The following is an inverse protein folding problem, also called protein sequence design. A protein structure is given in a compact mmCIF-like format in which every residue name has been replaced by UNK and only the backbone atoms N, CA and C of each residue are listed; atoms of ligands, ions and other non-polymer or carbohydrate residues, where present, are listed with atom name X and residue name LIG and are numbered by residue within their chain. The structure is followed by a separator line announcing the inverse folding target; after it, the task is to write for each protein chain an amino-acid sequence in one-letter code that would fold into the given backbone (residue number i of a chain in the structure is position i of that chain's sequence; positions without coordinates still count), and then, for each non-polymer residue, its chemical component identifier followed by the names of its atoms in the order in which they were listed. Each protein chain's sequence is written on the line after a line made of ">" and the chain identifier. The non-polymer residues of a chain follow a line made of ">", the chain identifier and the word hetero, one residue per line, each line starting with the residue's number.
data_IF_431116652060
#
_entry.id   IF_431116652060
#
_cell.length_a   1.000
_cell.length_b   1.000
_cell.length_c   1.000
_cell.angle_alpha   90.00
_cell.angle_beta   90.00
_cell.angle_gamma   90.00
#
_symmetry.space_group_name_H-M   'P 1'
#
loop_
_entity.id
_entity.type
_entity.pdbx_description
1 polymer ?
#
# COMPACT_ATOMS: atom_id res chain seq x y z
N UNK A 1 -22.47 1.00 -22.25
CA UNK A 1 -21.64 -0.10 -21.44
C UNK A 1 -20.78 1.06 -20.94
N UNK A 2 -19.87 1.58 -22.35
CA UNK A 2 -18.94 2.50 -21.89
C UNK A 2 -19.21 3.53 -20.71
N UNK A 3 -20.91 3.86 -20.65
CA UNK A 3 -21.27 5.04 -19.84
C UNK A 3 -21.16 5.02 -18.64
N UNK A 4 -21.17 3.53 -17.63
CA UNK A 4 -20.92 3.36 -16.57
C UNK A 4 -19.42 3.60 -16.05
N UNK A 5 -18.70 3.44 -16.80
CA UNK A 5 -16.90 3.59 -16.25
C UNK A 5 -17.08 5.53 -16.38
N UNK A 6 -17.56 5.79 -17.22
CA UNK A 6 -17.27 7.15 -17.26
C UNK A 6 -18.28 8.17 -16.12
N UNK A 7 -19.27 7.69 -15.75
CA UNK A 7 -20.16 7.96 -14.82
C UNK A 7 -19.32 7.72 -13.56
N UNK A 8 -18.36 6.45 -12.99
CA UNK A 8 -17.97 6.46 -12.06
C UNK A 8 -16.65 7.18 -12.15
N UNK A 9 -16.23 7.50 -12.90
CA UNK A 9 -14.69 8.43 -13.32
C UNK A 9 -15.30 9.75 -12.74
N UNK A 10 -16.52 10.76 -13.22
CA UNK A 10 -17.14 11.77 -12.72
C UNK A 10 -17.01 11.54 -11.44
N UNK A 11 -17.65 10.60 -10.87
CA UNK A 11 -17.89 10.79 -9.13
C UNK A 11 -16.77 10.72 -8.54
N UNK A 12 -15.81 9.98 -9.37
CA UNK A 12 -14.11 10.25 -8.57
C UNK A 12 -13.62 11.42 -8.72
N UNK A 13 -14.00 12.07 -9.91
CA UNK A 13 -13.71 13.69 -9.84
C UNK A 13 -12.35 13.40 -10.62
N UNK A 14 -12.24 12.16 -11.17
CA UNK A 14 -10.95 12.26 -12.03
C UNK A 14 -10.30 11.86 -13.51
N UNK A 15 -9.90 12.76 -14.02
CA UNK A 15 -9.93 12.62 -15.49
C UNK A 15 -8.62 11.64 -16.05
N UNK A 16 -9.89 10.50 -16.07
CA UNK A 16 -8.65 9.29 -16.61
C UNK A 16 -8.45 9.47 -17.74
N UNK A 17 -7.15 9.17 -18.17
CA UNK A 17 -6.33 9.48 -19.71
C UNK A 17 -7.48 8.25 -20.75
N UNK A 18 -7.80 8.20 -22.02
CA UNK A 18 -8.25 7.55 -23.08
C UNK A 18 -7.66 6.44 -22.85
N UNK A 19 -6.68 5.53 -22.66
CA UNK A 19 -6.06 4.77 -22.66
C UNK A 19 -6.72 3.83 -21.19
N UNK A 20 -6.49 4.14 -20.30
CA UNK A 20 -6.68 4.22 -19.09
C UNK A 20 -8.56 3.88 -18.89
N UNK A 21 -9.33 4.75 -19.70
CA UNK A 21 -10.65 4.66 -19.45
C UNK A 21 -10.87 3.43 -20.30
N UNK A 22 -10.26 3.16 -21.82
CA UNK A 22 -10.53 2.03 -22.46
C UNK A 22 -10.05 0.38 -21.68
N UNK A 23 -9.13 0.44 -20.89
CA UNK A 23 -8.95 -0.22 -20.41
C UNK A 23 -9.79 -0.86 -19.21
N UNK A 24 -10.52 0.07 -18.71
CA UNK A 24 -11.29 -0.02 -17.72
C UNK A 24 -12.87 -0.29 -17.77
N UNK A 25 -13.00 -0.17 -19.38
CA UNK A 25 -14.31 -0.40 -20.23
C UNK A 25 -13.88 -2.20 -20.62
N UNK A 26 -12.74 -2.25 -21.10
CA UNK A 26 -12.69 -3.79 -21.58
C UNK A 26 -12.71 -4.48 -20.21
N UNK A 27 -12.11 -4.41 -18.95
CA UNK A 27 -12.03 -5.01 -17.70
C UNK A 27 -13.71 -5.50 -17.46
N UNK A 28 -14.00 -4.02 -17.39
CA UNK A 28 -15.94 -4.37 -16.84
C UNK A 28 -16.52 -5.39 -17.54
N UNK A 29 -16.08 -5.18 -19.08
CA UNK A 29 -17.25 -5.86 -20.12
C UNK A 29 -17.27 -7.37 -19.80
N UNK A 30 -15.68 -7.87 -19.53
CA UNK A 30 -14.89 -9.35 -19.03
C UNK A 30 -15.55 -9.52 -17.69
N UNK A 31 -15.42 -8.80 -16.76
CA UNK A 31 -16.04 -9.15 -15.44
C UNK A 31 -17.43 -9.44 -15.37
N UNK A 32 -18.32 -8.71 -16.45
CA UNK A 32 -20.04 -8.61 -16.71
C UNK A 32 -19.74 -10.41 -17.31
N UNK A 33 -18.90 -10.93 -18.23
CA UNK A 33 -19.29 -12.05 -18.84
C UNK A 33 -18.95 -12.93 -18.19
N UNK A 34 -18.03 -12.84 -17.29
CA UNK A 34 -17.46 -13.70 -16.22
C UNK A 34 -18.15 -13.84 -14.80
N UNK A 35 -19.42 -13.45 -14.67
CA UNK A 35 -20.40 -13.42 -13.70
C UNK A 35 -19.52 -12.76 -12.79
N UNK A 36 -18.84 -11.71 -12.63
CA UNK A 36 -18.30 -11.12 -11.51
C UNK A 36 -19.42 -11.11 -10.27
N UNK A 37 -20.72 -10.93 -10.93
CA UNK A 37 -22.22 -10.83 -9.80
C UNK A 37 -21.61 -11.65 -8.70
N UNK A 38 -21.53 -13.31 -9.13
CA UNK A 38 -21.47 -14.01 -8.18
C UNK A 38 -20.34 -13.76 -6.97
N UNK A 39 -19.35 -13.19 -7.90
CA UNK A 39 -18.34 -12.95 -6.47
C UNK A 39 -18.43 -11.90 -5.92
N UNK A 40 -18.95 -10.25 -5.96
CA UNK A 40 -19.40 -9.29 -5.65
C UNK A 40 -20.69 -9.38 -4.60
N UNK A 41 -21.52 -10.04 -4.89
CA UNK A 41 -22.61 -10.52 -4.14
C UNK A 41 -23.44 -8.49 -3.91
N UNK A 42 -23.79 -8.84 -3.27
CA UNK A 42 -24.46 -6.87 -2.87
C UNK A 42 -23.40 -5.91 -2.82
N UNK A 43 -22.15 -6.17 -3.28
CA UNK A 43 -21.67 -5.27 -4.16
C UNK A 43 -21.25 -4.98 -5.38
N UNK A 44 -22.22 -5.48 -6.21
CA UNK A 44 -21.97 -4.77 -7.71
C UNK A 44 -21.95 -3.96 -8.24
N UNK A 45 -22.46 -2.86 -7.38
CA UNK A 45 -22.39 -1.69 -7.57
C UNK A 45 -20.73 -0.37 -7.82
N UNK A 46 -19.90 -1.63 -6.95
CA UNK A 46 -18.04 -1.50 -7.16
C UNK A 46 -17.84 -1.72 -8.25
N UNK A 47 -18.42 -2.43 -9.13
CA UNK A 47 -17.27 -2.91 -9.80
C UNK A 47 -16.83 -2.04 -11.27
N UNK A 48 -17.65 -0.71 -11.96
CA UNK A 48 -17.10 -0.16 -12.51
C UNK A 48 -15.55 0.83 -11.63
N UNK A 49 -15.67 0.69 -10.82
CA UNK A 49 -14.75 1.88 -9.52
C UNK A 49 -13.68 0.32 -9.43
N UNK A 50 -14.06 -0.32 -9.44
CA UNK A 50 -12.63 -1.67 -9.64
C UNK A 50 -11.91 -1.83 -10.64
N UNK A 51 -12.72 -1.86 -11.89
CA UNK A 51 -12.54 -1.73 -13.25
C UNK A 51 -11.34 -0.53 -13.21
N UNK A 52 -11.45 0.62 -13.17
CA UNK A 52 -11.00 1.62 -12.95
C UNK A 52 -9.62 1.48 -12.22
N UNK A 53 -9.64 0.88 -10.77
CA UNK A 53 -8.78 0.69 -10.42
C UNK A 53 -7.23 -0.18 -11.04
N UNK A 54 -8.17 -1.30 -11.14
CA UNK A 54 -7.61 -2.40 -11.47
C UNK A 54 -6.45 -2.17 -13.24
N UNK A 55 -7.31 -0.77 -13.67
CA UNK A 55 -6.97 -0.46 -15.22
C UNK A 55 -5.66 0.68 -15.16
N UNK A 56 -5.84 1.14 -13.77
CA UNK A 56 -4.78 1.97 -13.53
C UNK A 56 -3.60 1.31 -12.84
N UNK A 57 -3.90 0.37 -11.89
CA UNK A 57 -2.75 -0.35 -11.69
C UNK A 57 -2.48 -1.30 -12.73
N UNK A 58 -2.63 -1.83 -14.00
CA UNK A 58 -2.03 -2.17 -14.97
C UNK A 58 -1.37 -1.19 -15.64
N UNK A 59 -2.06 -0.27 -15.87
CA UNK A 59 -0.97 0.85 -16.50
C UNK A 59 0.06 1.48 -15.80
N UNK A 60 0.57 1.65 -14.97
CA UNK A 60 1.26 1.85 -13.68
C UNK A 60 0.80 3.66 -13.18
N UNK A 61 -0.60 4.14 -13.58
CA UNK A 61 -1.09 5.03 -13.09
C UNK A 61 -1.77 5.73 -12.19
N UNK A 62 -1.11 6.56 -11.33
CA UNK A 62 -1.64 6.95 -9.87
C UNK A 62 -3.24 7.02 -9.52
N UNK A 63 -3.35 6.23 -8.58
CA UNK A 63 -5.21 6.07 -8.29
C UNK A 63 -5.07 5.93 -6.77
N UNK A 64 -6.20 6.58 -6.12
CA UNK A 64 -6.54 6.95 -4.50
C UNK A 64 -7.56 6.14 -4.38
N UNK A 65 -7.49 4.61 -4.26
CA UNK A 65 -8.26 3.51 -3.09
C UNK A 65 -9.09 4.49 -2.40
N UNK A 66 -8.56 4.96 -1.49
CA UNK A 66 -8.99 5.57 -0.28
C UNK A 66 -10.17 6.86 -1.01
N UNK A 67 -10.46 7.67 -1.97
CA UNK A 67 -11.25 8.27 -2.71
C UNK A 67 -12.48 7.25 -2.92
N UNK A 68 -11.99 6.37 -3.58
CA UNK A 68 -12.81 5.57 -4.43
C UNK A 68 -13.52 4.78 -3.02
N UNK A 69 -13.31 4.45 -2.07
CA UNK A 69 -13.80 3.91 -0.96
C UNK A 69 -14.89 4.92 -0.07
N UNK A 70 -14.34 6.29 -0.35
CA UNK A 70 -15.46 7.05 0.08
C UNK A 70 -16.91 7.40 -0.98
N UNK A 71 -16.24 7.45 -2.31
CA UNK A 71 -17.01 7.47 -3.51
C UNK A 71 -18.30 6.55 -3.21
N UNK A 72 -18.16 5.10 -3.11
CA UNK A 72 -18.64 4.13 -2.81
C UNK A 72 -19.21 3.81 -1.61
N UNK A 73 -19.39 4.40 -0.64
CA UNK A 73 -19.59 4.00 0.83
C UNK A 73 -19.15 2.76 1.52
N UNK A 74 -17.96 2.09 0.76
CA UNK A 74 -17.69 0.23 1.09
C UNK A 74 -16.32 0.38 1.69
N UNK A 75 -16.63 -0.08 3.04
CA UNK A 75 -15.58 0.15 4.08
C UNK A 75 -14.48 -0.68 2.90
N UNK A 76 -13.06 -0.90 3.69
CA UNK A 76 -11.67 -1.01 3.34
C UNK A 76 -11.98 -2.83 3.18
N UNK A 77 -12.75 -4.26 4.22
CA UNK A 77 -12.34 -5.37 4.30
C UNK A 77 -13.11 -5.76 2.69
N UNK A 78 -14.44 -5.09 2.88
CA UNK A 78 -15.52 -5.83 1.27
C UNK A 78 -14.55 -5.41 0.59
N UNK A 79 -14.56 -4.32 0.61
CA UNK A 79 -13.53 -3.18 -0.64
C UNK A 79 -12.55 -4.32 -1.33
N UNK A 80 -11.04 -4.42 -0.60
CA UNK A 80 -10.23 -5.38 -0.59
C UNK A 80 -11.05 -6.69 -0.74
N UNK A 81 -11.74 -7.60 -0.40
CA UNK A 81 -12.15 -8.66 -1.30
C UNK A 81 -12.78 -8.64 -2.44
N UNK A 82 -13.68 -7.62 -2.56
CA UNK A 82 -13.84 -7.65 -4.09
C UNK A 82 -13.03 -7.10 -5.08
N UNK A 83 -12.09 -6.50 -4.69
CA UNK A 83 -10.83 -5.98 -5.36
C UNK A 83 -10.30 -7.68 -6.08
N UNK A 84 -9.77 -8.01 -4.77
CA UNK A 84 -9.26 -9.69 -5.01
C UNK A 84 -9.75 -10.23 -5.83
N UNK A 85 -11.41 -10.34 -5.52
CA UNK A 85 -11.87 -11.56 -6.21
C UNK A 85 -12.11 -11.07 -7.94
N UNK A 86 -12.63 -10.27 -8.02
CA UNK A 86 -12.65 -9.26 -9.65
C UNK A 86 -11.42 -9.51 -10.02
N UNK A 87 -10.03 -9.58 -9.44
CA UNK A 87 -8.51 -9.97 -10.08
C UNK A 87 -8.64 -11.06 -10.48
N UNK A 88 -9.25 -11.86 -9.56
CA UNK A 88 -9.25 -13.37 -9.73
C UNK A 88 -9.79 -13.79 -11.01
N UNK A 89 -11.39 -13.19 -11.02
CA UNK A 89 -12.30 -13.35 -11.97
C UNK A 89 -11.61 -13.09 -13.06
N UNK A 90 -10.82 -11.78 -13.25
CA UNK A 90 -9.82 -11.12 -14.57
C UNK A 90 -9.08 -12.19 -15.32
N UNK A 91 -8.23 -12.87 -14.14
CA UNK A 91 -6.96 -13.80 -14.34
C UNK A 91 -6.25 -12.65 -14.04
N UNK A 92 -5.78 -11.37 -13.91
CA UNK A 92 -4.85 -10.40 -14.18
C UNK A 92 -4.08 -11.02 -13.03
N UNK A 93 -2.50 -11.01 -13.37
CA UNK A 93 -1.37 -11.18 -11.87
C UNK A 93 -1.47 -10.30 -10.81
N UNK A 94 -1.17 -10.33 -9.78
CA UNK A 94 -1.21 -9.25 -8.66
C UNK A 94 -0.24 -8.65 -9.06
N UNK A 95 0.00 -7.11 -8.23
CA UNK A 95 0.31 -6.17 -8.24
C UNK A 95 1.89 -7.26 -7.86
N UNK A 96 3.13 -7.26 -8.90
CA UNK A 96 4.11 -7.29 -8.81
C UNK A 96 4.91 -6.14 -8.13
N UNK A 97 5.56 -6.50 -6.58
CA UNK A 97 5.75 -5.34 -5.73
C UNK A 97 7.65 -5.61 -6.04
N UNK A 98 8.36 -4.60 -6.40
CA UNK A 98 9.54 -5.28 -6.72
C UNK A 98 10.20 -4.15 -6.02
N UNK A 99 11.50 -4.42 -5.55
CA UNK A 99 12.44 -2.92 -4.65
C UNK A 99 12.47 -1.64 -5.21
N UNK A 100 12.75 -2.13 -7.06
CA UNK A 100 12.84 -0.72 -7.44
C UNK A 100 11.94 0.29 -7.39
N UNK A 101 10.32 -0.39 -7.53
CA UNK A 101 8.94 -0.06 -7.21
C UNK A 101 8.82 0.83 -5.83
N UNK A 102 8.83 -0.15 -5.00
CA UNK A 102 9.45 0.68 -3.37
C UNK A 102 10.11 1.75 -3.48
N UNK A 103 11.54 1.53 -3.49
CA UNK A 103 12.32 2.71 -3.68
C UNK A 103 11.79 4.14 -4.72
N UNK A 104 11.27 4.09 -5.14
CA UNK A 104 10.23 5.19 -5.99
C UNK A 104 9.17 5.82 -5.50
N UNK A 105 8.41 4.70 -4.74
CA UNK A 105 6.96 5.13 -4.33
C UNK A 105 7.10 5.63 -2.83
N UNK A 106 8.52 5.48 -2.19
CA UNK A 106 8.75 5.63 -0.95
C UNK A 106 9.79 7.01 -1.14
N UNK A 107 10.64 7.61 -2.03
CA UNK A 107 11.45 7.94 -2.19
C UNK A 107 12.51 7.96 -1.88
N UNK A 108 12.69 6.34 -1.68
CA UNK A 108 14.50 5.75 -1.11
C UNK A 108 15.16 5.11 -2.39
N UNK A 109 14.87 5.39 -3.33
CA UNK A 109 16.31 5.02 -4.50
C UNK A 109 17.47 4.01 -4.01
N UNK A 110 18.01 5.29 -3.30
CA UNK A 110 19.38 4.87 -2.83
C UNK A 110 19.54 3.63 -1.93
N UNK A 111 18.49 3.54 -1.82
CA UNK A 111 18.12 1.82 -0.81
C UNK A 111 18.15 0.55 -1.34
N UNK A 112 17.92 1.31 -2.72
CA UNK A 112 17.42 -0.32 -3.86
C UNK A 112 18.46 -1.41 -3.38
N UNK A 113 19.86 -0.98 -3.90
CA UNK A 113 20.91 -1.81 -3.93
C UNK A 113 20.56 -2.40 -2.87
N UNK A 114 20.67 -1.45 -1.57
CA UNK A 114 21.39 -2.29 -0.52
C UNK A 114 19.85 -3.05 -0.08
N UNK A 115 18.99 -3.32 -0.15
CA UNK A 115 18.00 -3.59 -0.34
C UNK A 115 17.67 -5.04 -1.00
N UNK A 116 18.48 -5.64 -2.38
CA UNK A 116 18.71 -6.54 -2.83
C UNK A 116 19.93 -7.01 -2.40
N UNK A 117 21.05 -6.38 -1.87
CA UNK A 117 21.82 -7.00 -0.71
C UNK A 117 21.52 -7.58 0.36
N UNK A 118 20.67 -7.14 0.76
CA UNK A 118 20.47 -7.61 2.24
C UNK A 118 19.28 -8.62 2.05
N UNK A 119 18.38 -9.29 0.67
CA UNK A 119 17.73 -9.81 0.19
C UNK A 119 18.51 -11.13 -0.02
N UNK A 120 19.30 -10.83 -0.77
CA UNK A 120 20.33 -11.81 -0.94
C UNK A 120 20.92 -12.77 0.08
N UNK A 121 21.67 -11.34 0.87
CA UNK A 121 21.95 -12.38 2.48
C UNK A 121 21.22 -13.28 3.10
N UNK A 122 19.72 -12.47 2.90
CA UNK A 122 18.87 -13.17 4.03
C UNK A 122 18.11 -14.73 3.29
N UNK A 123 18.07 -14.45 1.92
CA UNK A 123 18.00 -15.57 1.31
C UNK A 123 19.20 -17.23 1.37
N UNK A 124 20.44 -17.01 1.44
CA UNK A 124 21.03 -17.40 2.19
C UNK A 124 21.33 -17.59 3.60
N UNK A 125 20.96 -16.82 4.64
CA UNK A 125 20.92 -16.89 5.79
C UNK A 125 19.49 -18.08 6.34
N UNK A 126 18.94 -17.35 5.96
CA UNK A 126 17.30 -17.90 6.36
C UNK A 126 17.23 -19.88 5.39
N UNK A 127 17.64 -19.32 4.12
CA UNK A 127 17.76 -20.72 3.34
C UNK A 127 18.85 -21.60 3.96
N UNK A 128 19.74 -21.74 4.90
CA UNK A 128 20.42 -22.60 5.42
C UNK A 128 19.47 -23.35 6.68
N UNK A 129 18.61 -22.57 7.28
CA UNK A 129 18.40 -22.86 8.67
C UNK A 129 16.61 -23.70 7.76
N UNK A 130 16.03 -23.17 6.72
CA UNK A 130 14.92 -24.16 6.20
C UNK A 130 15.36 -25.43 5.84
N UNK A 131 14.65 -26.79 5.81
CA UNK A 131 14.79 -27.56 4.96
C UNK A 131 14.24 -27.53 3.61
N UNK A 132 14.66 -28.48 2.48
CA UNK A 132 14.35 -27.80 1.33
C UNK A 132 13.08 -28.49 0.93
N UNK A 133 12.18 -29.05 1.92
CA UNK A 133 10.38 -28.72 1.41
C UNK A 133 10.11 -27.07 1.49
N UNK A 134 10.86 -26.75 2.41
CA UNK A 134 10.44 -25.39 3.20
C UNK A 134 10.62 -24.61 2.02
N UNK A 135 12.47 -24.53 1.59
CA UNK A 135 12.84 -23.52 0.72
C UNK A 135 12.17 -23.75 -0.33
N UNK A 136 11.14 -24.62 -1.15
CA UNK A 136 10.86 -24.52 -2.28
C UNK A 136 9.53 -24.11 -1.74
N UNK A 137 8.64 -24.42 -1.24
CA UNK A 137 7.33 -23.62 -0.68
C UNK A 137 7.29 -22.24 0.08
N UNK A 138 8.45 -21.75 0.02
CA UNK A 138 8.36 -20.36 0.45
C UNK A 138 8.81 -19.29 -0.93
N UNK A 139 8.03 -18.21 -0.29
CA UNK A 139 7.69 -17.19 -1.49
C UNK A 139 8.56 -16.23 -1.79
N UNK A 140 10.15 -16.53 -2.15
CA UNK A 140 11.33 -16.08 -2.17
C UNK A 140 10.95 -14.24 -2.53
N UNK A 141 10.44 -14.50 -3.60
CA UNK A 141 9.94 -12.94 -4.57
C UNK A 141 8.24 -12.75 -3.96
N UNK A 142 8.15 -12.93 -3.05
CA UNK A 142 6.46 -12.63 -2.23
C UNK A 142 6.75 -11.34 -2.01
N UNK A 143 5.51 -10.23 -2.24
CA UNK A 143 5.43 -8.85 -2.05
C UNK A 143 5.62 -8.85 -0.54
N UNK A 144 5.13 -9.50 -0.05
CA UNK A 144 5.22 -9.42 1.81
C UNK A 144 6.81 -9.20 2.14
N UNK A 145 7.80 -10.03 1.49
CA UNK A 145 8.99 -10.25 1.86
C UNK A 145 9.42 -9.36 1.58
N UNK A 146 9.26 -8.94 -0.03
CA UNK A 146 10.08 -7.81 -0.41
C UNK A 146 9.81 -6.51 0.29
N UNK A 147 8.51 -6.54 0.85
CA UNK A 147 7.88 -4.81 1.48
C UNK A 147 8.94 -5.09 2.83
N UNK A 148 8.79 -6.33 3.15
CA UNK A 148 9.45 -6.05 5.01
C UNK A 148 11.24 -6.22 4.97
N UNK A 149 11.74 -6.66 3.75
CA UNK A 149 13.26 -6.56 3.30
C UNK A 149 13.55 -4.99 2.97
N UNK A 150 12.65 -4.60 2.35
CA UNK A 150 13.13 -3.25 1.75
C UNK A 150 13.20 -2.20 3.16
N UNK A 151 11.36 -2.01 4.21
CA UNK A 151 11.11 -1.91 5.69
C UNK A 151 12.65 -1.66 6.12
N UNK A 152 13.26 -2.91 6.72
CA UNK A 152 14.49 -3.00 7.18
C UNK A 152 15.66 -2.64 6.60
N UNK A 153 15.84 -2.51 5.52
CA UNK A 153 16.59 -2.19 5.38
C UNK A 153 16.99 -0.49 5.41
N UNK A 154 15.67 -0.12 5.41
CA UNK A 154 15.51 1.29 5.31
C UNK A 154 15.35 2.29 6.71
N UNK A 155 14.74 0.93 7.46
CA UNK A 155 14.31 1.48 8.92
C UNK A 155 16.10 1.97 9.73
N UNK A 156 17.37 1.42 9.14
CA UNK A 156 18.46 1.45 9.75
C UNK A 156 19.19 2.76 9.04
N UNK A 157 18.56 3.26 8.19
CA UNK A 157 19.57 3.90 7.30
C UNK A 157 18.78 5.44 7.97
N UNK A 158 16.91 5.38 7.19
CA UNK A 158 16.09 6.46 7.00
C UNK A 158 15.25 6.09 7.98
N UNK A 159 14.43 7.45 8.41
CA UNK A 159 13.48 7.09 9.53
C UNK A 159 12.27 6.95 8.48
N UNK A 160 11.96 6.02 8.56
CA UNK A 160 10.80 5.23 7.49
C UNK A 160 9.67 4.96 8.67
N UNK A 161 8.40 5.33 8.20
CA UNK A 161 7.45 4.72 9.03
C UNK A 161 6.95 3.52 8.44
N UNK A 162 6.64 2.53 9.42
CA UNK A 162 5.98 1.21 9.40
C UNK A 162 4.90 0.54 8.66
N UNK A 163 4.00 1.87 8.69
CA UNK A 163 2.60 2.03 8.16
C UNK A 163 2.87 2.27 6.37
N UNK A 164 3.56 2.76 6.18
CA UNK A 164 4.00 3.56 4.96
C UNK A 164 4.14 2.00 4.08
N UNK A 165 5.32 1.24 4.26
CA UNK A 165 5.65 -0.02 3.85
C UNK A 165 4.86 -0.89 4.01
N UNK A 166 3.45 -0.94 4.76
CA UNK A 166 3.04 -2.32 4.90
C UNK A 166 1.66 -2.18 4.27
N UNK A 167 1.59 -0.87 3.59
CA UNK A 167 0.58 -0.34 2.51
C UNK A 167 0.74 -1.37 1.35
N UNK A 168 1.77 -1.79 0.93
CA UNK A 168 2.23 -3.12 -0.42
C UNK A 168 2.52 -4.18 -0.06
N UNK A 169 2.53 -4.34 1.13
CA UNK A 169 1.92 -5.69 1.59
C UNK A 169 0.66 -6.50 1.31
N UNK A 170 0.35 -7.43 1.14
CA UNK A 170 -0.78 -7.99 0.72
C UNK A 170 -1.41 -8.69 2.09
N UNK A 171 -0.52 -8.97 3.07
CA UNK A 171 -0.89 -9.34 4.50
C UNK A 171 -0.13 -8.66 5.33
N UNK A 172 -0.75 -7.60 6.18
CA UNK A 172 -0.08 -7.25 7.61
C UNK A 172 0.85 -7.96 8.43
N UNK A 173 -0.24 -9.05 8.78
CA UNK A 173 0.25 -9.96 9.44
C UNK A 173 1.37 -10.46 9.39
N UNK A 174 1.60 -11.11 8.21
CA UNK A 174 2.71 -11.80 7.41
C UNK A 174 3.59 -10.98 7.46
N UNK A 175 3.48 -9.76 6.95
CA UNK A 175 4.84 -8.55 6.88
C UNK A 175 5.47 -8.17 8.26
N UNK A 176 4.88 -8.06 9.22
CA UNK A 176 4.81 -8.46 10.44
C UNK A 176 6.40 -9.40 11.16
N UNK A 177 5.63 -10.44 10.70
CA UNK A 177 6.22 -11.84 11.13
C UNK A 177 7.74 -11.68 10.12
N UNK A 178 7.55 -11.45 8.50
CA UNK A 178 8.90 -11.71 7.83
C UNK A 178 9.75 -10.64 8.28
N UNK A 179 9.03 -8.95 9.09
CA UNK A 179 10.13 -7.97 9.28
C UNK A 179 11.14 -8.71 10.46
N UNK A 180 10.30 -9.39 11.42
CA UNK A 180 11.04 -9.87 12.99
C UNK A 180 12.13 -11.06 12.45
N UNK A 181 11.76 -11.82 11.67
CA UNK A 181 12.42 -12.98 10.81
C UNK A 181 13.87 -12.35 9.88
N UNK A 182 13.53 -11.34 9.41
CA UNK A 182 14.41 -10.55 8.59
C UNK A 182 15.53 -9.81 9.38
N UNK A 183 15.43 -9.28 10.57
CA UNK A 183 16.07 -8.57 11.30
C UNK A 183 17.03 -9.67 12.14
N UNK A 184 16.12 -10.59 12.26
CA UNK A 184 16.88 -11.95 13.11
C UNK A 184 18.06 -12.11 12.81
N UNK A 185 17.84 -12.58 11.43
CA UNK A 185 18.73 -13.61 10.22
C UNK A 185 19.78 -12.45 9.78
N UNK A 186 19.75 -11.60 9.46
CA UNK A 186 20.43 -10.13 8.70
C UNK A 186 21.05 -9.22 9.96
N UNK A 187 21.06 -9.55 11.44
CA UNK A 187 21.40 -8.07 12.24
C UNK A 187 23.15 -8.17 11.71
N UNK A 188 23.95 -8.68 11.31
CA UNK A 188 25.43 -8.22 10.34
C UNK A 188 25.21 -7.19 10.02
N UNK A 189 24.44 -7.84 9.02
CA UNK A 189 24.13 -6.80 7.41
C UNK A 189 23.72 -5.64 7.84
N UNK A 190 22.54 -5.72 8.53
CA UNK A 190 22.18 -4.50 9.19
C UNK A 190 22.73 -3.18 10.20
N UNK A 191 23.61 -3.86 10.99
CA UNK A 191 24.98 -2.94 11.56
C UNK A 191 25.85 -2.48 10.82
N UNK A 192 26.20 -3.54 9.37
CA UNK A 192 27.35 -2.71 8.66
C UNK A 192 26.43 -1.60 7.36
N UNK A 193 25.54 -1.67 7.16
CA UNK A 193 24.88 -0.98 6.63
C UNK A 193 24.29 0.71 7.68
N UNK A 194 24.36 0.25 8.48
CA UNK A 194 24.31 1.92 9.60
C UNK A 194 25.58 2.24 9.91
N UNK A 195 26.84 1.32 10.01
CA UNK A 195 27.81 2.11 10.09
C UNK A 195 28.65 3.02 8.48
N UNK A 196 28.15 2.25 7.53
CA UNK A 196 28.15 2.69 6.18
C UNK A 196 27.59 3.96 5.94
N UNK A 197 26.28 4.29 6.65
CA UNK A 197 25.77 5.37 6.47
C UNK A 197 26.02 6.46 7.15
N UNK A 198 26.41 6.28 8.46
CA UNK A 198 26.53 6.47 9.20
C UNK A 198 27.77 7.59 9.21
N UNK A 199 28.69 6.73 8.66
CA UNK A 199 30.27 7.41 8.78
C UNK A 199 30.07 9.25 7.81
N UNK A 200 29.85 9.97 8.09
CA UNK A 200 30.08 11.58 7.04
C UNK A 200 30.94 11.16 6.01
N UNK A 201 30.47 11.60 4.54
CA UNK A 201 31.31 11.50 3.70
C UNK A 201 33.03 11.91 4.48
N UNK A 202 34.01 11.86 4.01
CA UNK A 202 35.26 11.35 4.13
C UNK A 202 35.45 13.45 3.43
N UNK A 203 35.18 14.69 4.41
CA UNK A 203 35.81 16.18 4.05
C UNK A 203 35.63 16.55 3.25
N UNK A 204 34.83 17.17 2.70
CA UNK A 204 34.53 18.27 2.46
C UNK A 204 35.21 19.24 3.55
N UNK A 205 36.35 19.64 3.63
CA UNK A 205 37.06 20.72 4.27
C UNK A 205 35.85 21.32 4.90
N UNK A 206 35.02 21.23 6.08
CA UNK A 206 34.11 22.36 6.48
C UNK A 206 35.19 23.73 7.00
N UNK A 207 34.91 24.66 6.30
CA UNK A 207 35.61 26.04 5.96
C UNK A 207 35.19 26.32 7.37
N UNK A 208 35.65 26.27 8.62
CA UNK A 208 35.83 26.76 9.81
C UNK A 208 36.06 27.69 9.21
N UNK A 209 35.19 29.02 9.55
CA UNK A 209 35.24 30.42 9.45
C UNK A 209 35.79 30.96 10.93
N UNK A 210 36.69 30.78 10.75
CA UNK A 210 37.26 31.66 11.97
C UNK A 210 36.62 32.80 12.51
N UNK A 211 35.92 32.94 13.29
CA UNK A 211 34.94 33.83 13.79
C UNK A 211 36.54 34.60 14.91
N UNK A 212 37.14 35.50 14.28
CA UNK A 212 37.97 36.52 15.05
C UNK A 212 37.38 36.85 16.21
N UNK A 213 37.64 36.74 17.48
CA UNK A 213 37.60 37.64 18.70
C UNK A 213 37.69 39.10 18.38
N UNK A 214 36.56 39.94 18.80
CA UNK A 214 36.67 41.06 19.48
C UNK A 214 36.58 40.94 20.66
N UNK A 215 37.32 41.63 21.58
CA UNK A 215 37.41 41.98 23.04
C UNK A 215 35.89 43.10 23.37
N UNK A 216 35.52 42.51 24.66
CA UNK A 216 35.31 43.70 25.63
C UNK A 216 34.24 44.73 25.16
N UNK A 217 33.05 45.14 25.32
CA UNK A 217 32.42 46.16 26.10
C UNK A 217 31.54 45.55 27.20
N UNK A 218 32.40 45.95 28.47
CA UNK A 218 31.30 45.77 29.80
C UNK A 218 30.23 46.79 29.54
N UNK A 219 29.75 46.49 30.89
CA UNK A 219 28.39 47.61 31.92
C UNK A 219 26.93 47.49 31.76
N UNK A 220 26.70 47.95 32.68
CA UNK A 220 24.84 47.86 33.28
C UNK A 220 24.03 46.97 33.16
N UNK A 221 23.79 46.50 34.42
CA UNK A 221 22.51 46.98 35.05
C UNK A 221 21.73 46.78 34.23
N UNK A 222 20.44 46.21 34.62
CA UNK A 222 18.52 46.29 34.76
C UNK A 222 17.96 45.59 35.59
N UNK A 223 17.95 45.74 37.00
CA UNK A 223 16.96 44.87 38.44
C UNK A 223 15.52 44.91 36.96
N UNK A 224 15.13 44.03 37.76
CA UNK A 224 13.21 44.32 37.48
C UNK A 224 13.05 42.73 38.31
N UNK A 225 12.43 42.72 40.00
CA UNK A 225 11.55 42.65 40.38
C UNK A 225 10.48 41.77 39.95
N UNK A 226 9.78 40.41 40.05
CA UNK A 226 8.17 40.56 39.96
C UNK A 226 8.20 39.43 40.91
N UNK A 227 7.23 39.54 42.50
CA UNK A 227 7.46 38.72 43.01
C UNK A 227 6.67 37.74 43.55
N UNK A 228 6.20 36.40 43.91
CA UNK A 228 5.68 36.09 45.34
C UNK A 228 4.42 35.52 44.90
N UNK A 229 4.12 34.59 44.86
CA UNK A 229 3.11 33.34 45.26
C UNK A 229 3.40 32.22 45.31
N UNK A 230 4.04 31.26 46.65
CA UNK A 230 3.20 30.72 47.37
C UNK A 230 1.97 30.07 47.17
N UNK A 231 1.32 28.55 47.71
CA UNK A 231 2.15 28.29 48.65
C UNK A 231 1.17 26.95 48.34
N UNK A 232 1.21 25.82 49.38
CA UNK A 232 1.11 24.82 49.67
C UNK A 232 0.88 23.12 48.94
N UNK A 233 1.94 22.59 49.75
CA UNK A 233 1.77 21.46 50.76
C UNK A 233 1.11 20.04 49.62
N UNK A 234 2.27 18.82 49.45
CA UNK A 234 2.85 18.35 50.54
C UNK A 234 2.69 16.82 50.81
N UNK A 235 3.70 16.23 52.01
CA UNK A 235 3.42 14.79 51.84
C UNK A 235 4.36 13.53 51.40
N UNK A 236 5.58 13.69 51.80
CA UNK A 236 5.71 12.84 52.36
C UNK A 236 6.11 11.28 52.20
N UNK A 237 7.15 10.48 51.94
CA UNK A 237 7.48 9.01 52.80
C UNK A 237 6.65 7.81 52.37
N UNK A 238 7.25 6.76 52.64
CA UNK A 238 8.68 6.16 53.15
C UNK A 238 8.72 4.90 52.79
N UNK A 239 9.77 4.95 52.59
CA UNK A 239 10.58 3.15 51.96
C UNK A 239 10.51 2.53 53.45
N UNK A 240 10.32 0.66 53.50
CA UNK A 240 10.84 0.15 54.31
C UNK A 240 10.27 -1.20 53.77
N UNK A 241 11.02 -2.04 53.99
CA UNK A 241 11.23 -3.63 53.76
C UNK A 241 10.80 -4.44 54.79
N UNK A 242 10.39 -5.42 54.61
CA UNK A 242 10.07 -7.30 55.27
C UNK A 242 9.28 -7.70 55.86
N UNK A 243 9.03 -9.12 55.47
CA UNK A 243 8.79 -10.11 56.31
C UNK A 243 7.72 -10.67 56.36
N UNK A 244 7.09 -11.88 56.11
CA UNK A 244 5.66 -12.67 56.08
C UNK A 244 6.27 -13.29 57.50
N UNK A 245 5.27 -14.36 58.37
CA UNK A 245 3.96 -14.69 57.54
C UNK A 245 2.62 -14.42 58.43
N UNK A 246 1.72 -15.53 58.00
CA UNK A 246 0.13 -15.93 58.89
C UNK A 246 -0.18 -15.35 60.16
N UNK A 247 -1.46 -16.12 60.88
CA UNK A 247 -2.97 -15.48 60.14
C UNK A 247 -3.57 -14.91 61.02
N UNK A 248 -5.43 -15.01 60.88
CA UNK A 248 -6.55 -14.59 61.63
C UNK A 248 -7.49 -13.85 60.83
N UNK A 249 -8.82 -14.22 60.33
CA UNK A 249 -10.16 -13.80 60.30
C UNK A 249 -10.50 -13.43 61.64
N UNK A 250 -11.97 -12.31 61.57
CA UNK A 250 -12.50 -12.21 61.14
C UNK A 250 -13.67 -10.83 60.85
N UNK A 251 -15.05 -11.11 59.77
CA UNK A 251 -15.69 -9.93 59.84
C UNK A 251 -15.66 -8.90 58.58
N UNK A 252 -16.15 -8.35 58.17
CA UNK A 252 -17.55 -8.86 57.43
C UNK A 252 -18.33 -8.10 56.80
N UNK A 253 -19.51 -8.39 56.00
CA UNK A 253 -19.91 -8.03 55.08
C UNK A 253 -19.86 -8.51 53.45
N UNK A 254 -20.63 -9.21 52.60
CA UNK A 254 -22.08 -8.91 51.95
C UNK A 254 -22.00 -8.55 50.95
N UNK A 255 -22.28 -8.99 49.46
CA UNK A 255 -23.01 -9.37 49.49
C UNK A 255 -23.20 -10.38 48.02
N UNK A 256 -23.06 -11.97 47.95
CA UNK A 256 -23.94 -12.49 47.09
C UNK A 256 -23.58 -12.59 45.53
N UNK A 257 -23.55 -14.00 45.05
CA UNK A 257 -24.05 -14.26 44.03
C UNK A 257 -25.27 -15.21 43.49
N UNK A 258 -25.89 -15.14 42.22
CA UNK A 258 -26.94 -15.31 42.24
C UNK A 258 -26.75 -17.69 41.73
N UNK A 259 -26.85 -17.99 42.63
CA UNK A 259 -27.19 -19.78 42.10
C UNK A 259 -28.50 -20.02 42.17
N UNK A 260 -29.14 -20.78 41.08
CA UNK A 260 -29.91 -21.40 40.52
C UNK A 260 -29.72 -23.35 40.36
N UNK A 261 -30.47 -23.96 41.03
CA UNK A 261 -30.91 -25.10 40.92
C UNK A 261 -32.12 -25.49 41.93
N UNK A 262 -32.51 -26.96 41.69
CA UNK A 262 -32.87 -27.59 40.91
C UNK A 262 -34.71 -28.06 40.90
N UNK A 263 -35.22 -28.67 40.17
CA UNK A 263 -36.27 -30.19 40.61
C UNK A 263 -36.95 -30.95 39.18
N UNK A 264 -37.10 -32.17 39.85
CA UNK A 264 -37.17 -33.49 38.67
C UNK A 264 -38.13 -33.48 38.00
N UNK A 265 -38.73 -34.62 36.75
CA UNK A 265 -39.54 -35.06 36.99
C UNK A 265 -39.00 -36.16 35.51
N UNK A 266 -38.99 -37.50 35.80
CA UNK A 266 -39.17 -38.54 34.49
C UNK A 266 -40.56 -38.64 34.43
N UNK A 267 -41.25 -39.06 32.81
CA UNK A 267 -41.48 -40.72 33.38
C UNK A 267 -41.25 -41.02 31.65
N UNK A 268 -40.06 -42.38 31.40
CA UNK A 268 -40.50 -43.29 30.54
C UNK A 268 -41.01 -43.36 28.82
N UNK A 269 -39.74 -43.85 28.06
CA UNK A 269 -40.22 -44.69 26.97
C UNK A 269 -41.35 -44.14 25.93
N UNK A 270 -41.05 -45.03 24.75
CA UNK A 270 -40.33 -45.91 24.17
C UNK A 270 -39.51 -45.87 22.94
N UNK A 271 -38.51 -46.98 22.64
CA UNK A 271 -37.94 -47.50 21.47
C UNK A 271 -38.89 -47.79 20.07
N UNK A 272 -38.01 -47.79 19.21
CA UNK A 272 -38.28 -48.91 17.96
C UNK A 272 -36.57 -49.75 17.78
N UNK A 273 -37.05 -50.68 17.81
CA UNK A 273 -35.28 -51.10 17.49
C UNK A 273 -35.31 -51.74 15.61
N UNK A 274 -34.48 -51.74 14.78
CA UNK A 274 -34.89 -52.61 13.86
C UNK A 274 -33.22 -53.26 13.09
N UNK A 275 -33.11 -54.59 13.12
CA UNK A 275 -32.13 -55.60 12.89
C UNK A 275 -31.72 -55.54 11.63
N UNK A 276 -30.33 -55.66 11.38
CA UNK A 276 -30.13 -56.53 10.08
C UNK A 276 -30.06 -56.55 8.82
N UNK A 277 -29.21 -56.65 7.94
CA UNK A 277 -28.16 -57.62 8.00
C UNK A 277 -26.69 -57.64 7.13
N UNK A 278 -25.59 -58.20 7.56
CA UNK A 278 -24.52 -58.26 7.02
C UNK A 278 -24.43 -58.90 5.97
N UNK A 279 -24.38 -59.01 4.93
CA UNK A 279 -23.64 -59.75 3.79
C UNK A 279 -22.29 -59.24 2.67
N UNK A 280 -21.07 -59.45 2.74
CA UNK A 280 -20.27 -58.80 1.97
C UNK A 280 -20.03 -59.00 0.59
N UNK A 281 -19.50 -58.56 0.13
CA UNK A 281 -18.64 -58.82 -0.87
C UNK A 281 -17.41 -58.04 -1.47
N UNK A 282 -16.31 -58.48 -1.78
CA UNK A 282 -15.12 -57.84 -2.27
C UNK A 282 -15.50 -57.27 -3.65
N UNK A 283 -14.97 -56.05 -4.33
CA UNK A 283 -14.22 -55.70 -5.60
C UNK A 283 -13.03 -54.78 -5.40
N UNK A 284 -12.00 -54.97 -5.64
CA UNK A 284 -10.95 -53.94 -5.69
C UNK A 284 -11.26 -53.49 -7.01
N UNK A 285 -11.68 -51.97 -6.93
CA UNK A 285 -11.65 -51.28 -7.96
C UNK A 285 -10.04 -50.03 -7.82
N UNK A 286 -9.45 -49.89 -9.22
CA UNK A 286 -8.26 -49.58 -9.71
C UNK A 286 -8.69 -47.49 -9.66
N UNK A 287 -8.01 -47.21 -8.97
CA UNK A 287 -7.93 -45.40 -9.36
C UNK A 287 -7.36 -45.73 -10.64
N UNK A 288 -7.52 -44.79 -11.39
CA UNK A 288 -6.70 -44.49 -12.62
C UNK A 288 -5.31 -43.23 -12.04
N UNK A 289 -4.18 -43.66 -12.51
CA UNK A 289 -3.27 -42.98 -12.65
C UNK A 289 -3.56 -41.63 -13.24
N UNK A 290 -3.11 -40.64 -12.62
CA UNK A 290 -2.63 -38.91 -12.63
C UNK A 290 -2.10 -38.97 -14.23
N UNK A 291 -1.82 -39.61 -14.95
CA UNK A 291 -1.09 -39.33 -16.18
C UNK A 291 -2.37 -39.64 -16.84
N UNK A 292 -3.04 -40.58 -17.08
CA UNK A 292 -4.39 -39.95 -17.89
C UNK A 292 -4.58 -39.30 -18.48
N UNK A 293 -4.98 -38.23 -17.07
CA UNK A 293 -5.97 -36.92 -16.75
C UNK A 293 -5.16 -35.87 -17.68
N UNK A 294 -3.98 -36.20 -17.97
CA UNK A 294 -2.82 -34.83 -18.67
C UNK A 294 -3.27 -35.08 -20.21
N UNK A 295 -3.10 -36.66 -20.85
CA UNK A 295 -3.03 -36.80 -22.07
C UNK A 295 -4.77 -36.37 -23.15
N UNK A 296 -5.48 -35.87 -21.66
CA UNK A 296 -7.17 -36.40 -22.43
C UNK A 296 -7.41 -34.60 -22.82
N UNK A 297 -6.93 -33.98 -22.21
CA UNK A 297 -7.07 -32.27 -21.95
C UNK A 297 -6.34 -31.73 -23.17
N UNK A 298 -4.80 -32.38 -23.98
CA UNK A 298 -4.33 -32.03 -24.88
C UNK A 298 -5.52 -32.44 -26.46
N UNK A 299 -6.44 -33.06 -26.24
CA UNK A 299 -7.00 -33.32 -27.55
C UNK A 299 -7.91 -32.61 -27.64
N UNK A 300 -8.43 -31.97 -26.41
CA UNK A 300 -9.90 -31.18 -26.54
C UNK A 300 -9.23 -29.53 -27.36
N UNK A 301 -8.03 -29.21 -27.03
CA UNK A 301 -7.83 -28.21 -27.95
C UNK A 301 -7.72 -27.73 -29.40
N UNK A 302 -7.21 -29.20 -29.99
CA UNK A 302 -6.96 -28.96 -31.07
C UNK A 302 -8.25 -29.11 -31.99
N UNK A 303 -9.64 -29.30 -31.56
CA UNK A 303 -11.17 -29.30 -32.13
C UNK A 303 -11.65 -27.76 -32.03
N UNK A 304 -10.94 -27.00 -31.11
CA UNK A 304 -11.65 -25.24 -31.31
C UNK A 304 -11.24 -24.40 -32.60
N UNK A 305 -10.14 -24.55 -33.40
CA UNK A 305 -9.37 -23.81 -34.04
C UNK A 305 -10.08 -23.95 -35.66
N UNK A 306 -10.79 -25.02 -35.98
CA UNK A 306 -11.28 -25.56 -37.31
C UNK A 306 -12.89 -24.81 -37.88
N UNK A 307 -13.21 -24.02 -36.82
CA UNK A 307 -14.80 -23.26 -37.07
C UNK A 307 -14.83 -21.74 -37.27
N UNK A 308 -13.93 -21.26 -38.33
CA UNK A 308 -14.27 -19.53 -38.48
C UNK A 308 -14.20 -19.27 -40.36
N UNK A 309 -15.29 -19.75 -40.38
CA UNK A 309 -15.35 -18.99 -42.19
C UNK A 309 -16.98 -18.68 -42.34
N UNK A 310 -17.29 -17.65 -43.14
CA UNK A 310 -18.14 -16.94 -43.38
C UNK A 310 -19.01 -16.40 -42.69
N UNK A 311 -19.50 -15.26 -42.70
CA UNK A 311 -21.00 -14.56 -43.25
C UNK A 311 -21.03 -13.20 -43.28
N UNK A 312 -20.87 -12.22 -44.21
CA UNK A 312 -21.44 -10.99 -44.86
C UNK A 312 -21.78 -9.81 -43.96
N UNK A 313 -21.98 -8.59 -44.74
CA UNK A 313 -21.98 -7.57 -44.03
C UNK A 313 -23.54 -6.98 -44.33
N UNK A 314 -24.30 -6.07 -42.86
CA UNK A 314 -25.51 -5.66 -43.54
C UNK A 314 -25.44 -3.78 -42.62
N UNK A 315 -26.13 -3.41 -43.52
CA UNK A 315 -25.67 -1.61 -43.52
C UNK A 315 -27.05 -0.87 -42.25
N UNK A 316 -26.84 0.22 -41.85
CA UNK A 316 -27.68 0.65 -41.31
C UNK A 316 -28.10 1.91 -41.84
N UNK A 317 -29.41 2.55 -42.13
CA UNK A 317 -30.42 3.29 -42.16
C UNK A 317 -30.99 3.96 -41.41
N UNK A 318 -30.63 5.59 -41.00
CA UNK A 318 -31.73 6.52 -40.69
C UNK A 318 -32.04 6.33 -38.47
N UNK A 319 -32.50 7.53 -38.15
CA UNK A 319 -32.89 8.83 -38.32
C UNK A 319 -33.30 9.42 -37.48
N UNK A 320 -32.71 10.53 -36.51
CA UNK A 320 -33.31 12.03 -35.85
C UNK A 320 -34.41 11.35 -34.88
N UNK A 321 -33.91 12.22 -33.79
CA UNK A 321 -35.15 12.87 -32.83
C UNK A 321 -34.11 13.88 -32.09
N UNK A 322 -34.60 15.32 -31.98
CA UNK A 322 -34.27 16.21 -31.12
C UNK A 322 -34.41 16.15 -29.90
N UNK A 323 -34.57 16.86 -28.77
CA UNK A 323 -34.87 17.87 -27.88
C UNK A 323 -33.85 18.68 -26.68
N UNK A 324 -33.90 19.81 -26.84
CA UNK A 324 -33.66 20.67 -26.18
C UNK A 324 -34.29 20.99 -24.18
N UNK A 325 -32.88 20.71 -23.50
CA UNK A 325 -33.22 22.15 -22.54
C UNK A 325 -32.47 22.03 -21.40
N UNK A 326 -32.00 23.60 -20.97
CA UNK A 326 -31.24 24.16 -20.32
C UNK A 326 -31.34 23.69 -18.89
N UNK A 327 -30.16 23.44 -18.35
CA UNK A 327 -30.16 24.03 -16.88
C UNK A 327 -28.71 24.60 -16.26
N UNK A 328 -28.59 25.52 -16.44
CA UNK A 328 -26.80 25.96 -16.01
C UNK A 328 -27.19 26.60 -13.97
N UNK A 329 -25.98 26.20 -13.53
CA UNK A 329 -25.77 26.48 -12.28
C UNK A 329 -25.27 25.19 -11.15
N UNK A 330 -24.09 25.25 -10.93
CA UNK A 330 -23.60 25.59 -9.82
C UNK A 330 -21.85 24.77 -9.98
N UNK A 331 -20.82 25.46 -10.33
CA UNK A 331 -19.25 25.11 -10.32
C UNK A 331 -19.17 25.09 -8.68
N UNK A 332 -19.48 24.05 -8.02
CA UNK A 332 -18.62 24.17 -6.63
C UNK A 332 -16.45 23.15 -6.91
N UNK A 333 -15.99 24.48 -6.83
CA UNK A 333 -14.77 24.13 -6.74
C UNK A 333 -14.31 22.85 -6.29
N UNK A 334 -13.77 21.80 -6.78
CA UNK A 334 -13.34 20.58 -6.16
C UNK A 334 -12.41 20.70 -5.24
N UNK A 335 -12.64 20.69 -4.30
CA UNK A 335 -12.03 20.73 -2.80
C UNK A 335 -10.92 19.07 -3.13
N UNK A 336 -9.63 19.48 -3.83
CA UNK A 336 -8.78 19.11 -4.19
C UNK A 336 -8.60 18.29 -2.33
N UNK A 337 -8.27 17.44 -1.94
CA UNK A 337 -7.65 16.54 -1.32
C UNK A 337 -6.84 15.38 -1.54
N UNK A 338 -5.60 16.05 -1.39
CA UNK A 338 -4.47 15.57 -1.44
C UNK A 338 -4.14 14.45 -0.78
N UNK A 339 -3.51 13.34 -0.91
CA UNK A 339 -3.33 12.06 0.42
C UNK A 339 -2.42 12.42 0.89
N UNK A 340 -2.72 12.37 2.43
CA UNK A 340 -1.48 12.61 3.38
C UNK A 340 -0.11 11.39 3.20
N UNK A 341 0.42 12.15 2.18
CA UNK A 341 2.37 11.78 2.35
C UNK A 341 2.83 12.35 3.35
N UNK A 342 2.42 11.33 4.67
CA UNK A 342 2.78 11.49 5.68
C UNK A 342 4.55 10.68 6.25
N UNK A 343 5.32 12.08 5.22
CA UNK A 343 6.94 11.18 5.48
C UNK A 343 7.92 11.80 4.45
N UNK A 344 7.38 12.33 3.47
CA UNK A 344 8.43 13.41 2.82
C UNK A 344 8.02 14.61 3.08
N UNK A 345 9.11 14.90 3.73
CA UNK A 345 9.37 16.67 3.99
C UNK A 345 9.26 17.17 2.75
N UNK A 346 8.00 17.87 2.29
CA UNK A 346 7.65 18.57 1.26
C UNK A 346 8.42 19.72 1.52
N UNK A 347 9.59 19.74 1.92
CA UNK A 347 10.51 20.94 1.87
C UNK A 347 10.29 21.42 0.58
N UNK A 348 9.25 21.19 -0.63
CA UNK A 348 9.12 21.97 -1.75
C UNK A 348 7.82 22.70 -1.50
N UNK A 349 7.79 23.99 -1.14
CA UNK A 349 6.75 24.69 -1.18
C UNK A 349 5.43 24.41 -2.22
N UNK A 350 4.69 24.33 -1.83
CA UNK A 350 3.34 24.53 -3.43
C UNK A 350 3.60 25.70 -3.49
N UNK A 351 3.94 26.55 -3.43
CA UNK A 351 4.07 28.01 -4.04
C UNK A 351 4.97 27.23 -5.69
N UNK A 352 4.35 28.11 -6.60
CA UNK A 352 4.55 27.73 -8.05
C UNK A 352 6.67 28.90 -7.17
N UNK A 353 7.58 27.95 -8.04
CA UNK A 353 9.24 28.35 -8.02
C UNK A 353 8.83 29.55 -8.48
N UNK A 354 8.33 30.05 -9.29
CA UNK A 354 8.33 30.88 -10.75
C UNK A 354 8.23 32.20 -9.34
N UNK A 355 7.05 32.27 -8.04
CA UNK A 355 6.72 32.86 -7.27
C UNK A 355 7.73 33.58 -6.05
N UNK A 356 8.68 32.34 -6.33
CA UNK A 356 9.79 32.68 -5.18
C UNK A 356 10.92 33.87 -5.89
N UNK A 357 10.94 34.40 -4.58
CA UNK A 357 12.26 35.37 -4.16
C UNK A 357 13.65 34.67 -5.19
N UNK A 358 13.88 33.56 -4.92
CA UNK A 358 14.95 33.27 -5.60
C UNK A 358 15.37 32.92 -6.84
N UNK A 359 13.69 32.48 -7.72
CA UNK A 359 13.91 32.52 -9.20
C UNK A 359 13.62 33.67 -9.89
N UNK A 360 12.99 35.42 -8.90
CA UNK A 360 13.15 36.31 -9.59
C UNK A 360 14.60 36.79 -9.47
N UNK A 361 15.21 36.29 -8.31
CA UNK A 361 16.92 36.64 -8.57
C UNK A 361 17.28 36.09 -9.75
N UNK A 362 17.20 34.79 -9.50
CA UNK A 362 17.81 34.30 -11.02
C UNK A 362 17.68 34.52 -12.04
N UNK A 363 16.18 35.06 -12.43
CA UNK A 363 15.64 35.74 -13.83
C UNK A 363 16.52 36.95 -14.31
N UNK A 364 16.61 37.37 -12.96
CA UNK A 364 17.35 38.70 -13.12
C UNK A 364 19.00 39.27 -13.52
N UNK A 365 19.23 37.91 -12.78
CA UNK A 365 20.68 37.51 -13.07
C UNK A 365 21.00 36.69 -14.48
N UNK A 366 20.16 35.87 -14.69
CA UNK A 366 20.36 35.51 -16.44
C UNK A 366 20.26 36.34 -17.24
N UNK A 367 19.18 36.90 -16.76
CA UNK A 367 18.86 38.87 -17.91
C UNK A 367 20.26 39.56 -17.86
N UNK A 368 20.68 39.90 -17.09
CA UNK A 368 22.12 40.72 -16.84
C UNK A 368 22.84 39.60 -17.28
N UNK A 369 23.27 38.26 -17.17
CA UNK A 369 24.16 37.72 -17.54
C UNK A 369 24.21 37.60 -19.23
N UNK A 370 23.19 37.55 -19.91
CA UNK A 370 23.05 37.75 -21.22
C UNK A 370 23.14 38.80 -21.61
N UNK A 371 22.94 39.89 -20.67
CA UNK A 371 23.37 41.53 -21.77
C UNK A 371 24.95 41.51 -21.35
N UNK A 372 25.53 41.08 -20.91
CA UNK A 372 27.21 40.93 -20.78
C UNK A 372 27.98 40.43 -21.46
N UNK A 373 27.14 39.65 -22.32
CA UNK A 373 27.55 38.59 -23.56
C UNK A 373 28.02 39.38 -24.66
N UNK A 374 29.26 39.48 -25.24
CA UNK A 374 29.33 40.28 -26.35
C UNK A 374 28.33 40.06 -27.45
N UNK A 375 27.74 40.36 -28.30
CA UNK A 375 27.05 39.93 -29.15
C UNK A 375 27.73 39.56 -30.49
N UNK A 376 28.81 39.58 -30.74
CA UNK A 376 29.56 38.39 -31.45
C UNK A 376 29.75 37.02 -31.39
N UNK A 377 29.62 36.66 -30.30
CA UNK A 377 29.66 35.57 -29.18
C UNK A 377 28.12 34.95 -29.43
N UNK A 378 27.75 35.71 -29.15
CA UNK A 378 26.10 35.01 -29.04
C UNK A 378 25.82 34.67 -30.76
N UNK A 379 26.11 35.40 -31.97
CA UNK A 379 26.18 35.14 -33.03
C UNK A 379 26.84 34.34 -33.70
N UNK A 380 27.39 33.93 -32.86
CA UNK A 380 28.35 32.83 -33.15
C UNK A 380 27.51 31.16 -32.99
N UNK A 381 26.91 31.02 -31.91
CA UNK A 381 26.10 30.18 -31.11
C UNK A 381 24.68 30.08 -30.94
N UNK A 382 24.11 30.53 -32.05
CA UNK A 382 22.92 31.07 -32.38
C UNK A 382 22.73 30.27 -33.61
N UNK A 383 22.18 28.84 -33.52
CA UNK A 383 21.93 28.47 -35.02
C UNK A 383 21.02 28.70 -36.08
N UNK A 384 21.65 29.35 -37.10
CA UNK A 384 20.80 29.90 -38.09
C UNK A 384 19.07 29.37 -38.15
N UNK A 385 17.88 29.88 -37.54
CA UNK A 385 16.82 28.73 -37.94
C UNK A 385 16.26 29.13 -39.41
N UNK A 386 17.35 29.89 -40.09
CA UNK A 386 16.52 29.99 -41.72
C UNK A 386 16.22 28.42 -42.66
N UNK A 387 16.96 27.22 -41.64
CA UNK A 387 16.72 25.78 -42.73
C UNK A 387 15.57 25.04 -42.11
N UNK A 388 14.72 25.05 -41.16
CA UNK A 388 13.74 24.39 -40.77
C UNK A 388 12.35 24.61 -41.52
#
# INVERSE_FOLDING_TARGET
>A
MSSDIHAAAEKLALALPANVATKAAEYFRLAQTRNAAKTLGKHLSCLPYLCIQLACETLQHPFSAVQCMTAVKVPLGPYSTALAGTRASLQLPPPVVTLDLLGVRLGATQMVADAQNLLAAFRENYGKELSSVQQRAFAWDGPDLVAAVFFVCCSAVVKLAKRDVAVFAHNVTQFNKLVKIVEAHCKEQIAELKTAHSKPAPGTPSRTRKRKASEAVADDDDDDDEPGAEDVSGDDNDEKQSATPVPSTPTGRRKSPRQKAPALRTPQTPVPAAKRPRMGASAAAATPSLSRRLAAAAAAAAAASAAATATAPDTPTGRSTTARDDSSANLAAPIFFEPNYAGVNIMISQTDIRDTKKFRDYSAWKTEMLRSIPADIVAKYTPSVAEV
#
